data_IF_187195599806
#
_entry.id   IF_187195599806
#
_cell.length_a   1.000
_cell.length_b   1.000
_cell.length_c   1.000
_cell.angle_alpha   90.00
_cell.angle_beta   90.00
_cell.angle_gamma   90.00
#
_symmetry.space_group_name_H-M   'P 1'
#
loop_
_entity.id
_entity.type
_entity.pdbx_description
1 polymer ?
#
# COMPACT_ATOMS: atom_id res chain seq x y z
N UNK A 1 -0.63 -20.23 8.05
CA UNK A 1 -0.15 -19.31 7.53
C UNK A 1 -1.40 -19.05 6.53
N UNK A 2 -1.82 -17.54 6.94
CA UNK A 2 -2.97 -17.43 6.21
C UNK A 2 -1.88 -16.80 4.66
N UNK A 3 -3.40 -17.13 3.38
CA UNK A 3 -2.46 -15.80 2.13
C UNK A 3 -3.78 -14.64 2.18
N UNK A 4 -2.78 -13.90 1.54
CA UNK A 4 -3.32 -12.37 1.47
C UNK A 4 -3.21 -12.02 -0.37
N UNK A 5 -4.05 -11.22 -0.44
CA UNK A 5 -4.57 -10.61 -1.54
C UNK A 5 -4.01 -9.11 -1.76
N UNK A 6 -2.42 -8.96 -2.03
CA UNK A 6 -2.01 -8.26 -0.96
C UNK A 6 -1.98 -6.42 -2.20
N UNK A 7 -2.27 -7.11 -3.76
CA UNK A 7 -2.99 -5.66 -4.53
C UNK A 7 -4.40 -5.83 -3.94
N UNK A 8 -5.42 -6.33 -3.78
CA UNK A 8 -6.78 -6.04 -3.50
C UNK A 8 -7.02 -5.29 -2.33
N UNK A 9 -6.18 -5.72 -1.57
CA UNK A 9 -5.94 -5.27 -0.02
C UNK A 9 -5.66 -3.44 -0.35
N UNK A 10 -4.81 -3.31 -0.96
CA UNK A 10 -4.40 -2.08 -1.13
C UNK A 10 -5.28 -0.87 -2.49
N UNK A 11 -6.07 -1.77 -2.89
CA UNK A 11 -6.58 -0.85 -3.58
C UNK A 11 -8.05 -0.80 -2.74
N UNK A 12 -8.22 -1.85 -2.21
CA UNK A 12 -9.40 -2.00 -1.15
C UNK A 12 -8.85 -0.41 0.06
N UNK A 13 -8.12 -0.13 0.28
CA UNK A 13 -7.65 0.82 1.38
C UNK A 13 -7.11 2.09 0.94
N UNK A 14 -7.65 1.89 -0.82
CA UNK A 14 -6.85 3.11 -1.65
C UNK A 14 -6.79 4.29 -0.79
N UNK A 15 -7.78 5.10 0.02
CA UNK A 15 -7.98 6.08 0.37
C UNK A 15 -6.83 6.23 2.03
N UNK A 16 -7.40 5.82 2.71
CA UNK A 16 -5.89 5.35 3.74
C UNK A 16 -4.37 5.33 3.30
N UNK A 17 -4.05 4.25 2.21
CA UNK A 17 -2.74 4.22 1.94
C UNK A 17 -2.58 5.52 0.77
N UNK A 18 -3.28 6.22 0.41
CA UNK A 18 -2.26 7.36 -0.21
C UNK A 18 -2.67 8.39 0.28
N UNK A 19 -3.02 8.41 1.75
CA UNK A 19 -2.99 9.23 2.99
C UNK A 19 -1.62 8.81 3.36
N UNK A 20 -1.52 8.09 3.54
CA UNK A 20 -0.26 7.50 4.81
C UNK A 20 1.04 7.86 3.76
N UNK A 21 0.92 7.05 2.32
CA UNK A 21 2.00 7.60 1.72
C UNK A 21 2.21 9.12 1.66
N UNK A 22 1.45 9.89 1.23
CA UNK A 22 1.11 11.35 1.27
C UNK A 22 2.43 11.84 2.40
N UNK A 23 1.56 11.43 3.62
CA UNK A 23 2.39 11.58 5.08
C UNK A 23 3.72 11.55 4.98
N UNK A 24 4.15 9.82 4.46
CA UNK A 24 5.33 9.35 5.06
C UNK A 24 6.12 10.67 4.04
N UNK A 25 5.88 10.72 2.59
CA UNK A 25 6.98 11.74 1.80
C UNK A 25 6.79 12.95 2.21
N UNK A 26 5.84 13.67 2.80
CA UNK A 26 6.10 15.09 3.71
C UNK A 26 7.08 14.99 4.48
N UNK A 27 6.84 14.29 5.32
CA UNK A 27 7.99 14.01 6.68
C UNK A 27 9.08 13.90 6.52
N UNK A 28 9.44 12.87 5.38
CA UNK A 28 11.06 12.51 5.15
C UNK A 28 12.03 13.47 3.98
N UNK A 29 10.42 14.50 3.33
CA UNK A 29 10.83 15.52 2.17
C UNK A 29 10.75 16.63 2.68
N UNK A 30 10.70 17.32 3.48
CA UNK A 30 9.89 18.74 3.58
C UNK A 30 10.10 19.33 2.30
N UNK A 31 8.70 20.42 1.94
CA UNK A 31 9.23 21.33 1.09
C UNK A 31 8.86 20.62 -0.53
N UNK A 32 9.01 19.26 -0.72
CA UNK A 32 8.29 18.86 -1.85
C UNK A 32 6.68 18.52 -2.40
N UNK A 33 6.64 19.55 -3.43
CA UNK A 33 5.49 19.19 -3.79
C UNK A 33 5.36 17.92 -4.97
N UNK A 34 4.20 17.19 -4.76
CA UNK A 34 3.90 15.88 -5.86
C UNK A 34 2.23 15.81 -5.86
N UNK A 35 1.64 15.13 -7.00
CA UNK A 35 0.88 14.71 -6.78
C UNK A 35 -0.02 13.73 -6.17
N UNK A 36 -1.02 13.48 -5.07
CA UNK A 36 -0.67 12.06 -4.16
C UNK A 36 -1.24 11.25 -5.07
N UNK A 37 -2.30 11.34 -5.86
CA UNK A 37 -3.09 11.04 -6.96
C UNK A 37 -1.92 9.81 -7.43
N UNK A 38 -0.87 10.28 -8.38
CA UNK A 38 0.26 9.78 -9.31
C UNK A 38 1.15 9.40 -8.23
N UNK A 39 1.56 10.10 -6.97
CA UNK A 39 2.40 9.10 -6.22
C UNK A 39 1.61 7.44 -5.49
N UNK A 40 0.66 7.60 -5.45
CA UNK A 40 0.02 6.55 -4.89
C UNK A 40 -0.52 5.59 -6.30
N UNK A 41 -0.59 6.27 -7.59
CA UNK A 41 -0.83 4.92 -8.64
C UNK A 41 0.79 4.19 -9.15
N UNK A 42 1.44 5.23 -8.54
CA UNK A 42 3.38 4.32 -9.35
C UNK A 42 3.64 3.42 -7.71
N UNK A 43 2.87 3.63 -6.78
CA UNK A 43 3.15 3.22 -5.38
C UNK A 43 2.63 1.45 -5.89
N UNK A 44 1.08 1.62 -6.05
CA UNK A 44 0.19 0.48 -6.66
C UNK A 44 0.93 -0.26 -7.40
N UNK A 45 1.89 0.37 -9.01
CA UNK A 45 2.21 -0.07 -9.65
C UNK A 45 3.07 -1.30 -8.94
N UNK A 46 4.26 -0.47 -8.40
CA UNK A 46 5.23 -1.12 -7.79
C UNK A 46 5.24 -2.34 -6.49
N UNK A 47 3.47 -2.24 -6.54
CA UNK A 47 3.31 -2.93 -4.86
C UNK A 47 2.81 -4.59 -5.98
N UNK A 48 2.10 -4.02 -7.15
CA UNK A 48 1.45 -5.02 -7.79
C UNK A 48 3.39 -5.64 -9.28
N UNK A 49 3.96 -5.17 -9.32
CA UNK A 49 5.60 -5.73 -9.57
C UNK A 49 6.34 -6.77 -8.63
N UNK A 50 6.41 -6.26 -6.97
CA UNK A 50 7.08 -6.73 -6.07
C UNK A 50 6.13 -7.83 -5.72
N UNK A 51 4.78 -7.64 -5.26
CA UNK A 51 4.35 -8.56 -4.24
C UNK A 51 3.85 -9.96 -5.62
N UNK A 52 3.79 -10.90 -5.03
CA UNK A 52 2.58 -11.77 -5.75
C UNK A 52 1.52 -11.80 -5.64
N UNK A 53 0.70 -12.13 -6.23
CA UNK A 53 -0.91 -12.12 -6.47
C UNK A 53 -1.23 -12.41 -5.02
N UNK A 54 -1.03 -13.27 -4.79
CA UNK A 54 -0.87 -14.17 -3.25
C UNK A 54 0.11 -14.28 -2.49
N UNK A 55 0.22 -13.11 -1.23
CA UNK A 55 1.11 -13.10 -0.35
C UNK A 55 0.82 -14.61 0.82
N UNK A 56 1.94 -15.00 1.61
CA UNK A 56 2.04 -15.78 2.40
C UNK A 56 2.08 -15.12 3.77
N UNK A 57 1.12 -14.46 4.82
CA UNK A 57 1.82 -14.08 6.17
C UNK A 57 1.27 -14.72 7.14
N UNK A 58 2.03 -14.82 8.13
CA UNK A 58 1.52 -15.25 9.60
C UNK A 58 0.08 -15.00 9.82
N UNK A 59 -0.72 -16.53 10.05
CA UNK A 59 -2.05 -16.06 10.66
C UNK A 59 -2.95 -15.26 12.13
N UNK A 60 -1.73 -14.88 12.72
CA UNK A 60 -1.65 -13.60 13.54
C UNK A 60 -1.68 -12.06 13.07
N UNK A 61 -1.73 -12.16 11.87
CA UNK A 61 -1.71 -10.97 11.47
C UNK A 61 -3.23 -10.73 10.51
N UNK A 62 -3.88 -12.02 10.19
CA UNK A 62 -5.04 -11.93 9.72
C UNK A 62 -6.24 -11.94 10.88
N UNK A 63 -6.89 -11.27 10.91
CA UNK A 63 -8.14 -11.59 11.95
C UNK A 63 -9.53 -12.08 11.42
N UNK A 64 -9.98 -13.02 11.05
CA UNK A 64 -11.35 -14.07 10.64
C UNK A 64 -12.49 -13.51 10.92
N UNK A 65 -12.81 -12.82 11.77
CA UNK A 65 -13.64 -12.70 12.60
C UNK A 65 -14.80 -12.24 12.09
#
# INVERSE_FOLDING_TARGET
MARIKMEEIVDHLSTEMRKALSEAVKSNIPGVQFDEYQLFREFKREVRRKCNTWERVPDNYVDAE
#
